data_IF_942965426506
#
_entry.id   IF_942965426506
#
_cell.length_a   1.000
_cell.length_b   1.000
_cell.length_c   1.000
_cell.angle_alpha   90.00
_cell.angle_beta   90.00
_cell.angle_gamma   90.00
#
_symmetry.space_group_name_H-M   'P 1'
#
loop_
_entity.id
_entity.type
_entity.pdbx_description
1 polymer ?
#
# COMPACT_ATOMS: atom_id res chain seq x y z
N UNK A 1 -0.36 9.32 1.84
CA UNK A 1 -1.59 9.29 1.02
C UNK A 1 -2.61 9.17 1.76
N UNK A 2 -3.11 8.14 2.67
CA UNK A 2 -4.71 8.60 3.65
C UNK A 2 -4.55 10.16 3.92
N UNK A 3 -3.93 10.87 4.60
CA UNK A 3 -4.17 12.10 4.83
C UNK A 3 -4.22 12.97 3.90
N UNK A 4 -3.83 12.66 2.28
CA UNK A 4 -4.28 13.66 1.16
C UNK A 4 -5.93 13.17 0.52
N UNK A 5 -6.16 11.93 0.49
CA UNK A 5 -7.57 11.76 0.35
C UNK A 5 -8.27 11.88 1.45
N UNK A 6 -7.93 12.13 2.77
CA UNK A 6 -9.12 12.60 3.84
C UNK A 6 -8.88 14.39 3.83
N UNK A 7 -7.99 14.77 3.66
CA UNK A 7 -7.95 16.08 2.85
C UNK A 7 -8.70 16.95 1.66
N UNK A 8 -8.74 16.00 0.83
CA UNK A 8 -9.60 16.51 -0.53
C UNK A 8 -11.14 16.07 -0.30
N UNK A 9 -11.11 15.26 0.73
CA UNK A 9 -12.78 15.12 1.08
C UNK A 9 -13.47 15.88 2.26
N UNK A 10 -12.25 16.50 2.60
CA UNK A 10 -11.91 17.31 4.12
C UNK A 10 -12.88 17.00 5.28
N UNK A 11 -12.47 15.46 4.93
CA UNK A 11 -12.67 14.56 6.67
C UNK A 11 -11.54 15.22 7.51
N UNK A 12 -11.93 15.61 8.30
CA UNK A 12 -10.79 15.33 9.56
C UNK A 12 -11.21 14.33 10.45
N UNK A 13 -9.86 13.48 10.98
CA UNK A 13 -10.33 12.54 12.15
C UNK A 13 -10.25 12.61 13.30
N UNK A 14 -10.66 12.32 14.09
CA UNK A 14 -10.17 12.37 15.60
C UNK A 14 -8.65 10.94 16.06
N UNK A 15 -7.68 11.45 15.48
CA UNK A 15 -6.67 10.53 15.80
C UNK A 15 -6.56 10.12 16.68
N UNK A 16 -6.66 8.95 17.13
CA UNK A 16 -6.28 8.38 18.41
C UNK A 16 -5.33 7.07 18.11
N UNK A 17 -5.25 6.93 17.30
CA UNK A 17 -3.69 6.28 16.95
C UNK A 17 -3.10 6.13 15.62
N UNK A 18 -1.57 5.69 15.50
CA UNK A 18 -0.99 5.87 13.88
C UNK A 18 0.03 4.78 13.95
N UNK A 19 0.29 4.16 13.17
CA UNK A 19 0.75 3.13 12.94
C UNK A 19 1.41 3.49 11.23
N UNK A 20 3.06 2.80 11.33
CA UNK A 20 3.58 2.65 9.95
C UNK A 20 3.85 1.36 9.59
N UNK A 21 3.22 0.42 10.34
CA UNK A 21 2.95 -1.05 10.23
C UNK A 21 1.66 -1.08 9.63
N UNK A 22 1.67 -1.64 7.98
CA UNK A 22 0.00 -1.83 7.13
C UNK A 22 -0.46 -3.43 8.57
N UNK A 23 0.47 -4.70 8.65
CA UNK A 23 -0.37 -5.32 9.07
C UNK A 23 -0.67 -5.14 10.57
N UNK A 24 -0.34 -4.21 11.20
CA UNK A 24 -0.99 -3.94 12.58
C UNK A 24 -2.01 -3.02 12.27
N UNK A 25 -1.90 -2.14 11.30
CA UNK A 25 -3.42 -1.39 11.04
C UNK A 25 -4.59 -2.35 10.36
N UNK A 26 -4.22 -3.46 9.67
CA UNK A 26 -5.09 -4.54 8.98
C UNK A 26 -5.22 -5.23 10.11
N UNK A 27 -4.98 -5.85 10.84
CA UNK A 27 -5.36 -6.84 12.19
C UNK A 27 -6.36 -5.41 13.38
N UNK A 28 -6.07 -4.61 13.56
CA UNK A 28 -6.40 -3.22 14.65
C UNK A 28 -8.45 -3.39 13.80
N UNK A 29 -8.12 -2.86 12.45
CA UNK A 29 -9.28 -2.81 12.28
C UNK A 29 -9.95 -4.24 11.68
N UNK A 30 -9.09 -5.25 11.52
CA UNK A 30 -10.19 -6.76 11.61
C UNK A 30 -10.80 -6.99 13.14
N UNK A 31 -10.08 -6.05 13.94
CA UNK A 31 -10.35 -6.66 15.77
C UNK A 31 -12.16 -5.70 15.64
N UNK A 32 -12.18 -4.86 15.20
CA UNK A 32 -12.85 -3.57 15.27
C UNK A 32 -12.49 -2.10 15.58
N UNK A 33 -11.33 -1.88 15.83
CA UNK A 33 -10.80 -0.89 16.36
C UNK A 33 -10.57 0.20 15.42
N UNK A 34 -11.86 0.10 14.17
CA UNK A 34 -11.46 1.52 13.25
C UNK A 34 -11.37 0.96 12.05
N UNK A 35 -10.75 1.90 10.83
CA UNK A 35 -11.02 1.24 9.87
C UNK A 35 -9.42 1.84 9.12
N UNK A 36 -8.82 1.02 8.00
CA UNK A 36 -7.29 1.80 7.44
C UNK A 36 -7.82 1.42 5.79
N UNK A 37 -6.56 2.37 5.23
CA UNK A 37 -6.20 2.46 3.52
C UNK A 37 -5.76 0.99 3.46
N UNK A 38 -6.07 0.07 2.64
CA UNK A 38 -5.02 -0.84 2.59
C UNK A 38 -4.82 -1.22 0.77
N UNK A 39 -3.40 -1.33 -0.20
CA UNK A 39 -3.55 -1.74 -1.68
C UNK A 39 -4.13 -2.80 -1.25
N UNK A 40 -4.01 -3.34 -2.51
CA UNK A 40 -4.91 -4.57 -2.99
C UNK A 40 -3.86 -5.89 -3.37
N UNK A 41 -3.13 -5.79 -3.65
CA UNK A 41 -1.94 -6.79 -2.92
C UNK A 41 -1.74 -6.96 -1.86
N UNK A 42 -2.33 -6.50 -0.77
CA UNK A 42 -2.31 -6.82 0.78
C UNK A 42 -3.06 -7.26 1.19
N UNK A 43 -4.66 -7.37 0.54
CA UNK A 43 -5.72 -7.88 0.39
C UNK A 43 -5.46 -9.62 1.00
N UNK A 44 -4.62 -10.15 0.07
CA UNK A 44 -4.54 -11.70 0.29
C UNK A 44 -2.96 -11.67 0.93
N UNK A 45 -2.27 -11.10 1.13
CA UNK A 45 -1.21 -11.24 1.61
C UNK A 45 -1.58 -11.47 3.29
N UNK A 46 -0.95 -12.33 3.95
CA UNK A 46 -1.73 -13.13 5.16
C UNK A 46 -2.82 -13.18 5.86
N UNK A 47 -3.00 -14.93 5.90
CA UNK A 47 -4.00 -15.45 6.50
C UNK A 47 -4.69 -14.49 7.57
N UNK A 48 -6.18 -14.74 7.98
CA UNK A 48 -6.71 -13.72 9.36
C UNK A 48 -7.77 -12.65 8.58
N UNK A 49 -7.82 -12.66 7.79
CA UNK A 49 -9.19 -11.45 7.27
C UNK A 49 -10.75 -11.91 7.37
N UNK A 50 -11.07 -12.70 7.90
CA UNK A 50 -12.39 -13.09 8.03
C UNK A 50 -13.43 -12.32 8.37
N UNK A 51 -12.83 -11.23 9.27
CA UNK A 51 -13.69 -10.00 9.70
C UNK A 51 -13.91 -8.61 8.79
N UNK A 52 -13.14 -8.82 8.02
CA UNK A 52 -12.23 -7.56 7.27
C UNK A 52 -13.34 -7.06 5.56
N UNK A 53 -14.21 -6.32 6.28
CA UNK A 53 -14.76 -5.61 4.82
C UNK A 53 -14.01 -4.89 4.15
N UNK A 54 -13.77 -4.81 3.00
CA UNK A 54 -13.03 -4.46 2.15
C UNK A 54 -13.72 -3.81 1.06
N UNK A 55 -14.05 -2.65 0.92
CA UNK A 55 -14.56 -1.61 -0.55
C UNK A 55 -13.77 -0.99 -1.08
N UNK A 56 -13.76 -1.28 -2.45
CA UNK A 56 -12.71 -0.20 -3.79
C UNK A 56 -13.03 1.46 -3.02
N UNK A 57 -11.86 2.09 -3.34
CA UNK A 57 -11.98 3.61 -3.30
C UNK A 57 -12.54 4.26 -4.80
N UNK A 58 -13.29 4.97 -4.39
CA UNK A 58 -13.26 5.82 -6.26
C UNK A 58 -12.66 6.15 -6.72
N UNK A 59 -12.21 6.15 -7.99
CA UNK A 59 -11.42 5.87 -8.99
C UNK A 59 -10.98 7.51 -8.70
N UNK A 60 -12.07 8.35 -9.12
CA UNK A 60 -11.29 10.09 -8.68
C UNK A 60 -10.39 10.39 -7.84
N UNK A 61 -10.39 10.07 -6.80
CA UNK A 61 -9.68 9.96 -5.61
C UNK A 61 -7.96 9.65 -5.80
N UNK A 62 -8.14 9.39 -7.18
CA UNK A 62 -6.22 8.58 -7.60
C UNK A 62 -5.30 8.01 -6.78
N UNK A 63 -5.76 6.98 -6.08
CA UNK A 63 -5.64 6.61 -4.40
C UNK A 63 -4.86 5.82 -4.98
N UNK A 64 -3.59 5.81 -5.98
CA UNK A 64 -2.74 4.49 -6.57
C UNK A 64 -0.91 4.68 -5.75
N UNK A 65 -0.66 4.02 -6.02
CA UNK A 65 0.88 3.51 -5.61
C UNK A 65 1.92 3.28 -6.77
N UNK A 66 2.60 4.28 -7.13
CA UNK A 66 3.95 3.72 -8.09
C UNK A 66 4.73 2.98 -7.36
N UNK A 67 5.14 1.49 -7.46
CA UNK A 67 5.92 1.04 -6.82
C UNK A 67 7.45 1.42 -7.96
N UNK A 68 8.39 2.08 -7.08
CA UNK A 68 9.48 2.27 -7.67
C UNK A 68 10.43 2.08 -7.23
N UNK A 69 12.02 1.13 -8.27
CA UNK A 69 13.43 0.91 -7.55
C UNK A 69 14.22 1.92 -7.44
N UNK A 70 14.33 2.05 -6.53
CA UNK A 70 15.62 3.13 -6.31
C UNK A 70 16.83 2.74 -6.05
N UNK A 71 18.25 3.53 -6.33
CA UNK A 71 19.37 3.35 -6.58
C UNK A 71 20.08 4.47 -6.47
N UNK A 72 21.40 4.57 -5.85
CA UNK A 72 21.78 5.98 -5.79
C UNK A 72 22.72 6.55 -7.37
N UNK A 73 22.19 7.98 -7.60
CA UNK A 73 22.57 8.49 -8.82
C UNK A 73 23.88 8.58 -8.63
N UNK A 74 24.50 7.96 -9.99
CA UNK A 74 26.20 8.08 -10.37
C UNK A 74 26.86 7.39 -9.76
N UNK A 75 26.55 6.46 -9.32
CA UNK A 75 27.03 5.08 -9.29
C UNK A 75 26.73 3.56 -9.66
N UNK A 76 27.42 3.19 -10.73
CA UNK A 76 27.00 1.68 -11.26
C UNK A 76 26.15 1.12 -10.87
N UNK A 77 25.49 0.53 -11.21
CA UNK A 77 25.19 -1.14 -10.67
C UNK A 77 25.72 -1.89 -11.07
N UNK A 78 25.97 -2.99 -10.04
CA UNK A 78 26.61 -4.44 -10.08
C UNK A 78 25.57 -5.17 -11.34
N UNK A 79 26.68 -6.08 -11.76
CA UNK A 79 25.80 -7.34 -12.78
C UNK A 79 24.29 -7.72 -12.15
N UNK A 80 24.72 -8.43 -10.29
CA UNK A 80 23.79 -9.15 -9.88
C UNK A 80 22.67 -7.92 -9.76
N UNK A 81 22.86 -6.56 -9.39
CA UNK A 81 21.82 -5.81 -9.41
C UNK A 81 21.04 -5.60 -10.13
N UNK A 82 22.01 -5.17 -11.28
CA UNK A 82 21.15 -5.15 -12.57
C UNK A 82 20.10 -6.37 -12.84
N UNK A 83 20.55 -7.70 -13.04
CA UNK A 83 19.80 -8.89 -13.17
C UNK A 83 18.69 -9.20 -12.41
N UNK A 84 19.18 -8.49 -10.87
CA UNK A 84 18.00 -8.66 -9.99
C UNK A 84 16.72 -7.76 -10.38
N UNK A 85 16.83 -6.47 -10.94
CA UNK A 85 16.05 -5.63 -11.34
C UNK A 85 15.31 -6.13 -12.96
N UNK A 86 16.35 -6.70 -13.43
CA UNK A 86 15.23 -7.32 -15.00
C UNK A 86 14.62 -8.69 -13.89
N UNK A 87 14.68 -8.81 -13.47
CA UNK A 87 13.93 -10.23 -13.09
C UNK A 87 12.95 -9.58 -12.01
N UNK A 88 12.60 -8.44 -11.23
CA UNK A 88 11.87 -8.28 -10.79
C UNK A 88 10.52 -7.63 -11.35
N UNK A 89 11.24 -7.01 -12.70
CA UNK A 89 10.32 -6.04 -13.37
C UNK A 89 9.87 -7.69 -13.89
N UNK A 90 10.55 -8.22 -14.37
CA UNK A 90 9.66 -9.50 -15.29
C UNK A 90 8.34 -9.94 -14.53
N UNK A 91 8.50 -9.90 -12.82
CA UNK A 91 7.72 -10.94 -12.43
C UNK A 91 6.59 -9.88 -11.58
N UNK A 92 7.07 -8.73 -11.03
CA UNK A 92 5.79 -7.84 -10.70
C UNK A 92 5.11 -7.54 -12.15
N UNK A 93 4.49 -7.90 -12.42
CA UNK A 93 2.79 -7.55 -13.46
C UNK A 93 2.24 -6.10 -12.78
N UNK A 94 2.10 -5.03 -13.37
CA UNK A 94 1.62 -4.14 -12.35
C UNK A 94 0.10 -5.09 -11.90
N UNK A 95 -0.67 -4.49 -11.34
CA UNK A 95 -2.06 -5.11 -11.23
C UNK A 95 -2.80 -4.48 -12.51
N UNK A 96 -3.54 -5.17 -13.24
CA UNK A 96 -4.66 -4.85 -13.68
C UNK A 96 -5.67 -3.55 -13.49
N UNK A 97 -5.80 -2.64 -13.82
CA UNK A 97 -6.68 -1.84 -13.32
C UNK A 97 -8.22 -1.54 -13.88
#
# INVERSE_FOLDING_TARGET
MADSILSQLSIKPNIRYTTKNMETAKRLAAAGMGITFLPHSYLNLFSGVENLACYPLDPSLNASWKLVIGYPDGRPLSRCAKEFIRFLKEKIQPDEV
#
